data_IF_062958822201
#
_entry.id   IF_062958822201
#
_cell.length_a   1.000
_cell.length_b   1.000
_cell.length_c   1.000
_cell.angle_alpha   90.00
_cell.angle_beta   90.00
_cell.angle_gamma   90.00
#
_symmetry.space_group_name_H-M   'P 1'
#
loop_
_entity.id
_entity.type
_entity.pdbx_description
1 polymer ?
#
# COMPACT_ATOMS: atom_id res chain seq x y z
N UNK A 1 21.92 19.10 -7.93
CA UNK A 1 22.23 20.78 -8.44
C UNK A 1 20.97 21.10 -8.85
N UNK A 2 19.75 20.37 -9.16
CA UNK A 2 18.28 20.82 -8.98
C UNK A 2 17.47 21.04 -8.06
N UNK A 3 17.88 20.80 -6.84
CA UNK A 3 17.69 21.75 -5.73
C UNK A 3 17.85 23.00 -5.51
N UNK A 4 19.16 23.45 -5.88
CA UNK A 4 19.69 24.48 -5.55
C UNK A 4 19.55 25.66 -6.41
N UNK A 5 18.96 24.85 -7.60
CA UNK A 5 18.29 26.49 -8.67
C UNK A 5 17.23 26.79 -8.42
N UNK A 6 16.65 25.36 -7.81
CA UNK A 6 14.86 25.96 -7.48
C UNK A 6 14.15 26.59 -6.53
N UNK A 7 15.22 25.75 -5.22
CA UNK A 7 14.65 26.13 -3.86
C UNK A 7 15.32 27.03 -3.29
N UNK A 8 17.05 27.15 -3.81
CA UNK A 8 17.52 27.81 -2.89
C UNK A 8 18.01 27.56 -1.55
N UNK A 9 18.20 26.12 -1.22
CA UNK A 9 18.12 25.29 -0.44
C UNK A 9 19.19 24.29 -0.64
N UNK A 10 20.36 24.94 0.23
CA UNK A 10 21.92 23.65 0.55
C UNK A 10 20.99 22.40 1.22
N UNK A 11 21.58 21.04 0.31
CA UNK A 11 21.03 19.39 1.08
C UNK A 11 21.94 20.06 2.46
N UNK A 12 21.49 18.72 3.71
CA UNK A 12 22.19 18.80 4.68
C UNK A 12 23.30 18.04 4.44
N UNK A 13 24.24 17.77 5.26
CA UNK A 13 25.43 17.15 4.82
C UNK A 13 25.08 15.21 5.70
N UNK A 14 24.06 15.68 6.02
CA UNK A 14 23.16 13.94 5.86
C UNK A 14 23.07 13.78 4.65
N UNK A 15 21.98 13.88 3.46
CA UNK A 15 21.81 13.88 2.43
C UNK A 15 23.09 13.78 1.92
N UNK A 16 23.88 14.77 1.94
CA UNK A 16 25.21 14.52 0.63
C UNK A 16 25.77 13.56 0.82
N UNK A 17 25.48 12.84 2.15
CA UNK A 17 26.54 11.67 2.61
C UNK A 17 25.58 10.56 1.91
N UNK A 18 24.28 10.99 2.13
CA UNK A 18 23.12 9.73 1.80
C UNK A 18 23.37 9.71 -0.12
N UNK A 19 23.74 10.78 -0.55
CA UNK A 19 23.59 11.00 -2.15
C UNK A 19 24.98 10.64 -2.69
N UNK A 20 26.20 11.11 -2.18
CA UNK A 20 27.36 10.26 -2.29
C UNK A 20 27.29 8.25 -2.34
N UNK A 21 26.91 8.12 -1.25
CA UNK A 21 26.96 6.49 -1.09
C UNK A 21 25.69 5.93 -2.03
N UNK A 22 24.92 6.19 -3.05
CA UNK A 22 24.22 6.16 -3.59
C UNK A 22 24.79 6.16 -5.11
N UNK A 23 25.44 7.10 -5.30
CA UNK A 23 26.30 7.51 -6.67
C UNK A 23 27.48 6.52 -6.32
N UNK A 24 28.34 6.59 -5.94
CA UNK A 24 29.14 5.92 -5.62
C UNK A 24 28.33 4.22 -5.42
N UNK A 25 27.70 3.40 -5.18
CA UNK A 25 26.83 2.43 -5.71
C UNK A 25 26.65 2.09 -7.23
N UNK A 26 26.04 3.28 -7.77
CA UNK A 26 25.93 3.14 -9.19
C UNK A 26 26.91 3.40 -10.44
N UNK A 27 27.86 3.83 -9.65
CA UNK A 27 29.64 3.88 -10.49
C UNK A 27 30.36 2.61 -10.72
N UNK A 28 29.98 1.68 -9.91
CA UNK A 28 30.85 0.31 -10.32
C UNK A 28 29.68 -0.80 -11.03
N UNK A 29 30.12 -1.50 -12.02
CA UNK A 29 29.35 -2.40 -12.56
C UNK A 29 29.59 -3.51 -12.02
N UNK A 30 28.49 -3.79 -10.73
CA UNK A 30 28.25 -4.77 -9.95
C UNK A 30 27.59 -6.36 -10.74
N UNK A 31 28.43 -7.20 -11.35
CA UNK A 31 28.21 -8.13 -12.28
C UNK A 31 27.49 -9.46 -11.86
N UNK A 32 27.80 -9.10 -9.89
CA UNK A 32 27.44 -10.10 -9.20
C UNK A 32 26.12 -10.47 -8.62
N UNK A 33 24.96 -10.95 -9.29
CA UNK A 33 23.49 -11.39 -8.96
C UNK A 33 23.53 -11.87 -7.25
N UNK A 34 24.42 -12.47 -6.84
CA UNK A 34 24.11 -12.81 -5.73
C UNK A 34 24.35 -11.59 -4.61
N UNK A 35 25.37 -10.52 -4.69
CA UNK A 35 25.77 -9.59 -4.01
C UNK A 35 24.05 -8.17 -4.16
N UNK A 36 23.97 -8.21 -5.48
CA UNK A 36 22.50 -7.80 -5.60
C UNK A 36 21.38 -8.47 -4.97
N UNK A 37 21.01 -9.67 -5.28
CA UNK A 37 19.61 -10.20 -4.59
C UNK A 37 19.90 -9.96 -2.80
N UNK A 38 21.27 -9.99 -2.44
CA UNK A 38 21.55 -10.16 -1.15
C UNK A 38 21.31 -8.04 -0.42
N UNK A 39 21.18 -7.29 -1.55
CA UNK A 39 21.27 -5.46 -1.28
C UNK A 39 19.24 -5.33 -1.29
N UNK A 40 19.06 -6.43 -2.27
CA UNK A 40 18.02 -6.58 -2.97
C UNK A 40 16.96 -7.05 -1.34
N UNK A 41 17.24 -8.01 -0.55
CA UNK A 41 16.81 -8.80 0.54
C UNK A 41 16.02 -7.76 1.81
N UNK A 42 14.99 -8.13 2.00
CA UNK A 42 14.34 -7.37 3.04
C UNK A 42 14.57 -8.30 4.13
N UNK A 43 14.57 -7.63 5.19
CA UNK A 43 14.78 -8.58 6.18
C UNK A 43 13.42 -8.98 7.03
N UNK A 44 13.03 -9.88 7.38
CA UNK A 44 12.20 -10.78 7.66
C UNK A 44 10.75 -9.81 8.33
N UNK A 45 10.03 -9.46 7.78
CA UNK A 45 8.55 -8.78 8.41
C UNK A 45 7.84 -9.36 8.66
N UNK A 46 7.06 -9.88 9.70
CA UNK A 46 6.22 -10.47 9.77
C UNK A 46 4.68 -9.52 9.19
N UNK A 47 3.77 -10.04 8.52
CA UNK A 47 2.53 -9.35 8.46
C UNK A 47 2.20 -8.56 6.74
N UNK A 48 1.09 -7.84 6.45
CA UNK A 48 1.65 -7.43 5.66
C UNK A 48 2.12 -6.23 4.92
N UNK A 49 2.60 -6.26 3.83
CA UNK A 49 3.48 -5.07 3.29
C UNK A 49 2.89 -3.21 3.33
N UNK A 50 3.48 -2.57 4.13
CA UNK A 50 2.93 -0.93 4.13
C UNK A 50 3.82 -0.54 3.59
N UNK A 51 3.08 0.35 2.38
CA UNK A 51 3.81 1.09 1.62
C UNK A 51 3.17 2.89 1.19
N UNK A 52 3.80 3.77 1.08
CA UNK A 52 3.32 5.11 0.96
C UNK A 52 2.79 4.63 -0.52
N UNK A 53 1.37 6.04 -0.77
CA UNK A 53 0.54 5.40 -1.91
C UNK A 53 0.94 5.57 -3.07
N UNK A 54 2.43 6.40 -3.42
CA UNK A 54 3.03 6.22 -5.02
C UNK A 54 3.11 5.11 -5.27
N UNK A 55 3.74 4.35 -4.17
CA UNK A 55 4.51 3.08 -4.46
C UNK A 55 2.81 2.04 -4.71
N UNK A 56 2.23 1.88 -3.77
CA UNK A 56 0.94 1.26 -4.03
C UNK A 56 0.76 1.55 -4.98
N UNK A 57 0.25 2.54 -6.23
CA UNK A 57 0.03 3.47 -7.04
C UNK A 57 0.87 2.09 -8.10
N UNK A 58 1.71 1.97 -8.15
CA UNK A 58 2.92 1.66 -9.19
C UNK A 58 2.59 -0.12 -8.78
N UNK A 59 2.36 -0.65 -7.69
CA UNK A 59 2.11 -2.52 -7.20
C UNK A 59 0.74 -2.62 -7.70
N UNK A 60 0.14 -1.90 -7.88
CA UNK A 60 -1.42 -2.25 -8.23
C UNK A 60 -1.71 -2.08 -9.66
N UNK A 61 -0.59 -1.10 -10.26
CA UNK A 61 -0.35 -1.01 -12.00
C UNK A 61 0.53 -2.49 -12.48
N UNK A 62 1.44 -3.00 -11.78
CA UNK A 62 1.61 -4.29 -11.87
C UNK A 62 1.24 -5.15 -11.94
N UNK A 63 0.10 -5.43 -10.88
CA UNK A 63 -0.64 -6.31 -10.68
C UNK A 63 -1.79 -6.97 -11.35
N UNK A 64 -2.36 -5.22 -12.23
CA UNK A 64 -3.21 -5.29 -13.26
C UNK A 64 -2.56 -5.92 -14.46
N UNK A 65 -1.21 -5.58 -15.02
CA UNK A 65 -0.98 -5.81 -15.96
C UNK A 65 0.10 -7.95 -15.46
N UNK A 66 0.13 -8.10 -14.78
CA UNK A 66 -0.61 -9.65 -14.44
C UNK A 66 -1.24 -10.38 -14.57
N UNK A 67 -2.22 -9.75 -14.14
CA UNK A 67 -3.77 -10.24 -14.64
C UNK A 67 -4.01 -10.97 -15.84
N UNK A 68 -3.89 -9.88 -17.02
CA UNK A 68 -4.12 -10.35 -18.42
C UNK A 68 -3.44 -11.34 -18.71
N UNK A 69 -1.82 -11.91 -18.19
CA UNK A 69 -1.22 -13.31 -18.29
C UNK A 69 -1.49 -14.26 -17.45
N UNK A 70 -1.70 -14.02 -16.43
CA UNK A 70 -2.31 -15.38 -15.19
C UNK A 70 -3.21 -15.68 -15.08
N UNK A 71 -4.28 -14.79 -15.41
CA UNK A 71 -5.71 -14.93 -15.18
C UNK A 71 -6.10 -15.06 -13.51
N UNK A 72 -4.99 -14.10 -12.93
CA UNK A 72 -5.33 -14.54 -11.37
C UNK A 72 -6.51 -13.74 -10.74
N UNK A 73 -7.44 -13.59 -9.59
CA UNK A 73 -8.43 -13.45 -9.17
C UNK A 73 -7.33 -11.92 -8.29
N UNK A 74 -8.01 -10.46 -8.22
CA UNK A 74 -6.74 -9.82 -7.52
C UNK A 74 -8.19 -8.76 -6.95
N UNK A 75 -8.05 -8.86 -5.60
CA UNK A 75 -9.56 -7.56 -5.24
C UNK A 75 -8.66 -6.66 -4.83
N UNK A 76 -9.18 -5.32 -4.77
CA UNK A 76 -8.68 -4.36 -3.93
C UNK A 76 -10.12 -3.80 -3.08
N UNK A 77 -9.38 -3.25 -1.72
CA UNK A 77 -10.14 -3.27 -0.64
C UNK A 77 -10.25 -1.62 -0.16
N UNK A 78 -11.21 -0.79 0.24
CA UNK A 78 -11.44 -0.01 0.85
C UNK A 78 -12.06 -0.17 2.03
N UNK A 79 -11.49 0.07 3.17
CA UNK A 79 -11.39 0.22 4.77
C UNK A 79 -11.75 2.26 5.18
N UNK A 80 -12.85 2.20 5.22
CA UNK A 80 -13.21 3.43 5.72
C UNK A 80 -13.78 3.39 7.13
N UNK A 81 -13.22 4.23 7.75
CA UNK A 81 -13.19 4.46 9.42
C UNK A 81 -14.62 5.13 9.73
N UNK A 82 -15.39 5.39 10.35
CA UNK A 82 -16.54 6.49 10.82
C UNK A 82 -17.12 6.40 11.72
N UNK A 83 -17.86 7.23 12.19
CA UNK A 83 -19.11 7.44 13.36
C UNK A 83 -20.10 6.42 12.86
N UNK A 84 -20.97 6.52 13.88
CA UNK A 84 -22.11 5.38 13.96
C UNK A 84 -23.46 6.39 12.54
N UNK A 85 -23.14 7.84 12.38
CA UNK A 85 -23.56 8.64 11.31
C UNK A 85 -23.03 8.47 10.07
N UNK A 86 -21.82 7.87 10.00
CA UNK A 86 -21.26 7.34 8.61
C UNK A 86 -19.93 8.41 8.31
N UNK A 87 -20.31 9.57 9.64
CA UNK A 87 -19.43 11.04 9.29
C UNK A 87 -17.61 10.46 9.60
N UNK A 88 -16.68 11.34 9.49
CA UNK A 88 -15.24 11.11 9.93
C UNK A 88 -15.37 11.76 11.44
N UNK A 89 -15.24 10.86 12.41
CA UNK A 89 -14.70 10.85 13.79
C UNK A 89 -13.94 12.11 14.08
N UNK A 90 -13.81 12.68 15.47
CA UNK A 90 -13.10 14.11 15.62
C UNK A 90 -12.31 13.36 15.63
N UNK A 91 -10.99 14.42 15.28
CA UNK A 91 -9.51 13.91 14.81
C UNK A 91 -8.64 13.49 15.89
N UNK A 92 -8.98 13.82 17.40
CA UNK A 92 -8.63 13.00 18.51
C UNK A 92 -8.65 11.74 18.68
N UNK A 93 -10.54 11.45 18.23
CA UNK A 93 -10.92 9.88 18.28
C UNK A 93 -9.59 9.29 17.19
N UNK A 94 -9.86 9.70 16.04
CA UNK A 94 -9.43 9.30 14.95
C UNK A 94 -7.94 9.02 14.56
N UNK A 95 -7.17 9.46 14.66
CA UNK A 95 -5.97 9.46 15.13
C UNK A 95 -5.45 8.18 15.84
N UNK A 96 -5.75 8.02 16.63
CA UNK A 96 -5.71 6.75 18.36
C UNK A 96 -6.61 5.35 16.96
N UNK A 97 -7.69 6.03 16.80
CA UNK A 97 -8.83 4.83 16.07
C UNK A 97 -7.88 4.08 14.68
N UNK A 98 -7.69 5.09 13.85
CA UNK A 98 -6.55 4.92 13.05
C UNK A 98 -4.85 3.86 13.29
N UNK A 99 -4.67 4.12 14.12
CA UNK A 99 -3.26 3.47 14.67
C UNK A 99 -3.69 1.99 15.49
N UNK A 100 -5.13 1.86 15.44
CA UNK A 100 -5.51 0.36 16.23
C UNK A 100 -5.57 -0.13 14.52
N UNK A 101 -6.25 0.33 13.88
CA UNK A 101 -6.93 0.02 12.47
C UNK A 101 -5.91 -0.52 11.66
N UNK A 102 -4.77 0.58 11.73
CA UNK A 102 -3.34 0.30 11.09
C UNK A 102 -2.29 -1.80 11.57
N UNK A 103 -2.70 -1.59 13.32
CA UNK A 103 -2.24 -2.77 13.78
C UNK A 103 -3.29 -3.83 13.36
N UNK A 104 -4.12 -4.02 13.29
CA UNK A 104 -5.73 -4.72 12.89
C UNK A 104 -5.02 -5.27 11.43
N UNK A 105 -5.19 -4.31 10.67
CA UNK A 105 -4.63 -4.76 9.32
C UNK A 105 -3.12 -5.46 9.16
N UNK A 106 -2.40 -4.77 9.58
CA UNK A 106 -0.99 -5.59 9.33
C UNK A 106 -1.09 -7.07 10.49
N UNK A 107 -2.20 -7.36 10.88
CA UNK A 107 -1.79 -8.71 11.89
C UNK A 107 -2.83 -9.76 11.39
N UNK A 108 -3.57 -9.27 10.36
CA UNK A 108 -4.83 -9.96 10.08
C UNK A 108 -4.23 -10.37 8.09
N UNK A 109 -3.37 -9.83 7.86
CA UNK A 109 -3.10 -9.84 6.41
C UNK A 109 -1.77 -10.46 6.50
N UNK A 110 -1.30 -11.38 5.18
CA UNK A 110 -0.36 -11.80 4.62
C UNK A 110 0.83 -11.28 4.53
N UNK A 111 2.20 -11.80 3.86
CA UNK A 111 3.28 -10.71 3.91
C UNK A 111 3.37 -10.52 2.46
N UNK A 112 2.24 -10.94 1.62
CA UNK A 112 2.32 -11.10 -0.01
C UNK A 112 1.03 -10.21 -0.37
N UNK A 113 0.50 -9.50 0.90
CA UNK A 113 -0.51 -8.64 1.12
C UNK A 113 -0.31 -7.29 0.92
N UNK A 114 -0.41 -6.22 0.58
CA UNK A 114 -0.20 -4.97 0.60
C UNK A 114 -1.07 -3.53 0.69
N UNK A 115 -0.93 -3.04 1.41
CA UNK A 115 -1.93 -2.10 1.79
C UNK A 115 -0.72 -0.90 1.86
N UNK A 116 -1.83 0.45 1.78
CA UNK A 116 -1.72 1.97 2.18
C UNK A 116 -2.38 2.69 2.67
N UNK A 117 -2.19 3.90 3.61
CA UNK A 117 -3.41 5.06 3.93
C UNK A 117 -3.66 5.83 2.82
N UNK A 118 -5.21 5.58 2.27
CA UNK A 118 -5.59 6.48 1.35
C UNK A 118 -5.69 7.72 1.91
N UNK A 119 -6.46 7.90 3.03
CA UNK A 119 -7.16 9.56 3.19
C UNK A 119 -6.39 9.35 5.06
N UNK A 120 -7.23 10.17 5.59
CA UNK A 120 -7.08 10.90 6.99
C UNK A 120 -7.80 9.77 7.74
N UNK A 121 -9.19 9.16 7.01
CA UNK A 121 -10.24 7.97 7.56
C UNK A 121 -9.97 6.75 6.93
N UNK A 122 -9.05 6.62 5.71
CA UNK A 122 -8.91 4.99 5.07
C UNK A 122 -8.02 4.77 4.76
N UNK A 123 -8.28 3.11 4.50
CA UNK A 123 -6.77 2.43 3.98
C UNK A 123 -7.32 2.03 2.78
N UNK A 124 -6.57 1.62 1.85
CA UNK A 124 -6.58 0.77 0.37
C UNK A 124 -5.83 -0.38 0.82
N UNK A 125 -6.50 -1.60 0.25
CA UNK A 125 -5.56 -3.31 0.46
C UNK A 125 -5.76 -3.88 -0.76
N UNK A 126 -4.38 -4.75 -0.84
CA UNK A 126 -4.44 -5.01 -2.22
C UNK A 126 -4.65 -6.89 -2.26
N UNK A 127 -4.93 -7.41 -2.54
CA UNK A 127 -5.49 -8.73 -2.05
C UNK A 127 -5.55 -9.51 -2.87
N UNK A 128 -4.14 -9.94 -3.16
CA UNK A 128 -3.39 -10.92 -4.71
C UNK A 128 -4.04 -12.41 -4.20
N UNK A 129 -4.36 -12.94 -5.42
CA UNK A 129 -4.66 -14.49 -5.76
C UNK A 129 -5.77 -14.75 -4.66
N UNK A 130 -6.75 -14.23 -4.37
CA UNK A 130 -8.19 -14.41 -3.51
C UNK A 130 -9.00 -14.76 -4.13
N UNK A 131 -10.78 -15.42 -3.72
CA UNK A 131 -11.46 -15.29 -3.90
C UNK A 131 -12.35 -14.14 -3.41
N UNK A 132 -13.43 -13.50 -3.91
CA UNK A 132 -14.69 -12.99 -2.94
C UNK A 132 -14.54 -13.12 -1.87
N UNK A 133 -15.23 -14.40 -1.59
CA UNK A 133 -15.62 -14.90 -0.17
C UNK A 133 -13.92 -14.67 0.71
N UNK A 134 -12.96 -15.28 0.30
CA UNK A 134 -12.07 -15.19 1.14
C UNK A 134 -11.52 -13.71 1.32
N UNK A 135 -11.71 -13.07 0.61
CA UNK A 135 -11.14 -11.33 0.89
C UNK A 135 -12.25 -10.62 1.79
N UNK A 136 -13.50 -11.39 1.44
CA UNK A 136 -14.51 -10.68 2.50
C UNK A 136 -14.43 -10.96 4.16
N UNK A 137 -14.14 -13.05 4.23
CA UNK A 137 -13.57 -13.09 5.56
C UNK A 137 -12.33 -12.50 6.03
N UNK A 138 -11.40 -12.29 4.78
CA UNK A 138 -10.53 -11.29 5.54
C UNK A 138 -10.65 -9.98 6.38
N UNK A 139 -11.70 -9.16 5.60
CA UNK A 139 -11.88 -7.72 5.79
C UNK A 139 -12.75 -7.82 7.54
N UNK A 140 -13.84 -9.05 7.26
CA UNK A 140 -14.66 -9.63 8.63
C UNK A 140 -13.40 -9.79 9.45
N UNK A 141 -12.19 -10.16 9.69
CA UNK A 141 -11.05 -10.84 10.69
C UNK A 141 -10.42 -9.30 10.97
N UNK A 142 -10.19 -8.48 10.11
CA UNK A 142 -9.66 -7.12 10.34
C UNK A 142 -10.43 -6.20 11.19
N UNK A 143 -11.59 -6.40 10.65
CA UNK A 143 -13.08 -5.48 11.38
C UNK A 143 -13.58 -5.74 13.02
N UNK A 144 -13.01 -7.37 12.70
CA UNK A 144 -13.02 -8.14 14.42
C UNK A 144 -11.91 -7.98 15.44
N UNK A 145 -10.65 -7.71 14.92
CA UNK A 145 -9.24 -7.88 15.46
C UNK A 145 -9.29 -6.04 15.48
N UNK A 146 -10.00 -5.11 15.00
CA UNK A 146 -9.97 -3.75 15.50
C UNK A 146 -10.75 -3.43 16.32
N UNK A 147 -12.26 -4.01 16.36
CA UNK A 147 -13.17 -4.01 17.69
C UNK A 147 -12.80 -4.45 18.55
N UNK A 148 -11.84 -5.45 18.86
CA UNK A 148 -11.59 -6.47 20.07
C UNK A 148 -10.55 -5.58 20.92
N UNK A 149 -9.27 -4.97 20.01
CA UNK A 149 -8.34 -3.73 20.58
C UNK A 149 -8.62 -3.01 20.64
N UNK A 150 -9.49 -2.65 19.98
CA UNK A 150 -9.90 -0.72 20.15
C UNK A 150 -11.58 -0.71 20.49
N UNK A 151 -12.03 -1.28 22.22
CA UNK A 151 -13.43 -1.21 22.42
C UNK A 151 -14.27 -0.06 22.38
N UNK A 152 -14.41 0.80 20.91
CA UNK A 152 -15.15 1.87 21.01
C UNK A 152 -16.89 1.27 20.14
N UNK A 153 -17.42 1.82 21.23
CA UNK A 153 -19.32 1.18 20.20
C UNK A 153 -19.51 2.41 19.61
N UNK A 154 -19.15 3.43 19.52
CA UNK A 154 -19.21 4.90 18.85
C UNK A 154 -18.58 4.83 17.28
N UNK A 155 -18.24 3.82 17.13
CA UNK A 155 -16.84 4.06 15.69
C UNK A 155 -17.67 2.80 15.30
N UNK A 156 -17.38 2.54 13.65
CA UNK A 156 -17.69 1.60 12.66
C UNK A 156 -16.56 1.50 11.10
N UNK A 157 -16.01 0.41 11.03
CA UNK A 157 -15.28 0.58 10.33
C UNK A 157 -16.13 -0.23 8.87
N UNK A 158 -16.35 0.45 7.79
CA UNK A 158 -16.81 -0.11 6.92
C UNK A 158 -15.85 -0.49 5.38
N UNK A 159 -16.65 -1.14 4.64
CA UNK A 159 -15.72 -1.85 3.11
C UNK A 159 -16.26 -2.06 2.38
N UNK A 160 -15.48 -2.17 1.70
CA UNK A 160 -15.86 -2.35 0.10
C UNK A 160 -15.27 -3.13 -0.69
N UNK A 161 -14.98 -4.06 -1.02
CA UNK A 161 -14.44 -5.40 -2.03
C UNK A 161 -14.84 -5.53 -3.66
N UNK A 162 -13.54 -5.11 -4.27
CA UNK A 162 -14.14 -5.04 -5.75
C UNK A 162 -13.06 -5.85 -6.40
N UNK A 163 -13.03 -6.55 -7.54
CA UNK A 163 -12.27 -7.39 -8.29
C UNK A 163 -11.20 -6.58 -9.31
N UNK A 164 -10.07 -6.31 -9.11
CA UNK A 164 -9.09 -5.63 -10.33
C UNK A 164 -9.28 -5.93 -11.61
N UNK A 165 -9.92 -5.10 -11.95
CA UNK A 165 -10.02 -5.66 -13.70
C UNK A 165 -8.68 -5.49 -14.51
N UNK A 166 -8.46 -6.32 -15.89
CA UNK A 166 -7.03 -6.52 -15.99
C UNK A 166 -6.86 -5.27 -16.65
N UNK A 167 -5.93 -5.24 -17.35
CA UNK A 167 -5.43 -3.16 -17.90
C UNK A 167 -6.00 -4.03 -19.73
N UNK A 168 -6.75 -2.99 -19.97
CA UNK A 168 -7.28 -2.89 -21.42
C UNK A 168 -5.99 -2.23 -22.33
N UNK A 169 -5.57 -2.60 -23.13
CA UNK A 169 -5.40 -1.95 -24.45
C UNK A 169 -5.45 -1.30 -25.18
N UNK A 170 -5.81 0.11 -24.60
CA UNK A 170 -6.80 0.43 -25.89
C UNK A 170 -6.40 0.78 -27.03
N UNK A 171 -6.97 0.09 -27.77
CA UNK A 171 -7.44 -0.53 -29.40
C UNK A 171 -6.97 0.97 -29.71
N UNK A 172 -5.98 1.22 -30.98
CA UNK A 172 -5.49 2.51 -31.59
C UNK A 172 -6.80 2.49 -32.78
N UNK A 173 -7.54 1.82 -32.58
CA UNK A 173 -8.70 1.99 -33.21
C UNK A 173 -9.91 3.31 -32.86
N UNK A 174 -9.57 3.88 -31.43
CA UNK A 174 -10.08 5.04 -31.03
C UNK A 174 -9.59 6.39 -31.67
N UNK A 175 -8.51 6.52 -31.92
CA UNK A 175 -7.26 7.88 -32.27
C UNK A 175 -7.65 7.92 -33.81
N UNK A 176 -8.51 7.41 -34.61
CA UNK A 176 -8.39 7.83 -35.82
C UNK A 176 -9.93 8.07 -36.51
N UNK A 177 -10.91 8.94 -35.90
CA UNK A 177 -11.81 9.64 -35.61
C UNK A 177 -12.16 11.30 -34.94
#
# INVERSE_FOLDING_TARGET
DLFYNEFSISPSEHFKELYKTIRNKEQGINTNLDSIQEALREEASSGAFYCEYPVFRDLYQLERRAIERTGDSIYLCLLTLCDLDGQVPKMNVLNRAMEHLNGAIRNSLRCSDVYTRYSVSQYIILLPTVTAEKGEMVLKRIIGNFHRQYNRRDLSVEHRLQPVLPWERKSEMDAAL
#
